data_IF_725996248366
#
_entry.id   IF_725996248366
#
_cell.length_a   1.000
_cell.length_b   1.000
_cell.length_c   1.000
_cell.angle_alpha   90.00
_cell.angle_beta   90.00
_cell.angle_gamma   90.00
#
_symmetry.space_group_name_H-M   'P 1'
#
loop_
_entity.id
_entity.type
_entity.pdbx_description
1 polymer ?
#
# COMPACT_ATOMS: atom_id res chain seq x y z
N UNK A 1 18.05 23.59 -40.86
CA UNK A 1 19.03 23.50 -39.54
C UNK A 1 18.67 23.58 -38.57
N UNK A 2 17.53 23.44 -38.63
CA UNK A 2 16.63 23.73 -36.23
C UNK A 2 16.43 22.49 -36.04
N UNK A 3 16.82 21.49 -36.27
CA UNK A 3 15.64 20.14 -36.05
C UNK A 3 16.96 19.29 -35.26
N UNK A 4 17.98 19.70 -35.36
CA UNK A 4 19.31 18.84 -34.91
C UNK A 4 19.55 19.52 -33.19
N UNK A 5 18.77 20.59 -33.02
CA UNK A 5 18.83 21.14 -31.49
C UNK A 5 18.00 20.27 -30.47
N UNK A 6 17.15 20.30 -30.97
CA UNK A 6 15.86 19.51 -30.19
C UNK A 6 16.08 17.81 -29.61
N UNK A 7 16.84 16.78 -31.25
CA UNK A 7 17.58 15.65 -30.94
C UNK A 7 18.53 15.53 -30.02
N UNK A 8 19.37 16.83 -30.05
CA UNK A 8 20.52 16.38 -29.19
C UNK A 8 20.03 16.80 -27.50
N UNK A 9 18.96 17.43 -27.23
CA UNK A 9 18.38 17.51 -25.86
C UNK A 9 17.59 16.34 -25.06
N UNK A 10 16.94 15.70 -26.01
CA UNK A 10 16.37 14.47 -25.80
C UNK A 10 17.13 13.30 -25.26
N UNK A 11 18.43 13.47 -26.30
CA UNK A 11 19.68 12.43 -25.83
C UNK A 11 20.20 12.64 -24.61
N UNK A 12 20.16 14.13 -24.22
CA UNK A 12 21.27 14.57 -23.12
C UNK A 12 20.47 14.27 -22.10
N UNK A 13 19.03 14.09 -22.35
CA UNK A 13 17.79 13.70 -20.93
C UNK A 13 18.21 12.36 -20.55
N UNK A 14 17.76 11.78 -21.82
CA UNK A 14 18.35 10.12 -21.62
C UNK A 14 19.15 9.85 -20.98
N UNK A 15 20.63 10.57 -21.52
CA UNK A 15 21.93 9.82 -20.98
C UNK A 15 22.29 10.43 -19.57
N UNK A 16 21.54 11.61 -19.15
CA UNK A 16 21.16 12.05 -17.74
C UNK A 16 20.49 10.97 -16.84
N UNK A 17 19.26 10.50 -17.02
CA UNK A 17 18.41 9.47 -16.90
C UNK A 17 19.25 8.13 -16.59
N UNK A 18 20.03 7.92 -17.53
CA UNK A 18 21.08 6.70 -17.83
C UNK A 18 21.84 6.71 -16.87
N UNK A 19 22.72 7.86 -16.64
CA UNK A 19 23.34 8.16 -15.28
C UNK A 19 23.37 7.96 -14.01
N UNK A 20 22.14 8.29 -13.84
CA UNK A 20 21.66 8.33 -12.59
C UNK A 20 21.29 6.77 -12.31
N UNK A 21 20.89 5.82 -13.46
CA UNK A 21 21.10 4.49 -12.94
C UNK A 21 22.27 3.93 -12.58
N UNK A 22 23.66 4.13 -12.98
CA UNK A 22 24.50 3.84 -12.86
C UNK A 22 25.10 4.21 -11.48
N UNK A 23 24.66 5.62 -10.77
CA UNK A 23 25.63 5.82 -9.55
C UNK A 23 25.40 4.27 -8.44
N UNK A 24 26.75 3.92 -8.15
CA UNK A 24 26.54 2.91 -7.25
C UNK A 24 25.75 3.63 -5.84
N UNK A 25 24.79 3.18 -5.49
CA UNK A 25 24.28 3.20 -4.29
C UNK A 25 25.20 2.81 -3.21
N UNK A 26 25.85 4.04 -2.42
CA UNK A 26 26.61 3.40 -1.60
C UNK A 26 26.07 3.59 -0.59
N UNK A 27 25.57 2.52 -0.03
CA UNK A 27 25.16 2.57 0.96
C UNK A 27 26.05 2.14 2.08
N UNK A 28 26.20 3.32 3.03
CA UNK A 28 26.94 3.37 3.87
C UNK A 28 26.91 2.59 5.15
N UNK A 29 27.15 1.42 5.16
CA UNK A 29 26.82 0.11 6.21
C UNK A 29 27.70 1.25 7.68
N UNK A 30 27.11 2.03 8.09
CA UNK A 30 27.25 1.94 9.60
C UNK A 30 26.55 1.17 10.05
N UNK A 31 27.19 0.06 10.62
CA UNK A 31 26.77 -1.07 11.66
C UNK A 31 25.91 -0.50 13.21
N UNK A 32 25.00 -0.18 12.70
CA UNK A 32 23.92 -0.68 13.46
C UNK A 32 22.76 -1.43 13.33
N UNK A 33 22.98 -2.79 13.48
CA UNK A 33 21.80 -3.66 12.79
C UNK A 33 20.85 -3.64 12.70
N UNK A 34 20.86 -2.60 11.83
CA UNK A 34 19.20 -2.07 10.92
C UNK A 34 19.29 -4.04 10.53
N UNK A 35 18.29 -4.53 10.72
CA UNK A 35 17.85 -5.77 9.72
C UNK A 35 16.93 -5.47 8.77
N UNK A 36 17.57 -5.41 7.31
CA UNK A 36 16.89 -4.53 6.42
C UNK A 36 15.85 -5.60 6.04
N UNK A 37 16.15 -6.95 6.52
CA UNK A 37 15.11 -7.85 6.53
C UNK A 37 13.77 -7.53 6.88
N UNK A 38 13.79 -7.55 8.33
CA UNK A 38 12.60 -7.06 8.99
C UNK A 38 12.03 -5.92 8.66
N UNK A 39 12.48 -4.85 8.30
CA UNK A 39 12.17 -3.32 7.66
C UNK A 39 11.96 -3.99 5.70
N UNK A 40 12.13 -4.69 4.99
CA UNK A 40 11.39 -4.91 4.03
C UNK A 40 10.16 -5.94 4.66
N UNK A 41 10.25 -6.90 5.27
CA UNK A 41 9.08 -7.77 5.26
C UNK A 41 7.90 -7.08 6.49
N UNK A 42 8.17 -5.80 7.10
CA UNK A 42 6.90 -5.04 7.48
C UNK A 42 6.67 -4.29 6.77
N UNK A 43 7.49 -3.66 5.62
CA UNK A 43 6.66 -3.15 4.71
C UNK A 43 5.83 -4.07 3.33
N UNK A 44 6.29 -5.04 3.39
CA UNK A 44 5.51 -5.94 2.67
C UNK A 44 4.42 -6.50 2.99
N UNK A 45 4.20 -7.08 4.19
CA UNK A 45 3.07 -7.67 5.06
C UNK A 45 2.32 -6.95 5.19
N UNK A 46 1.07 -7.58 5.06
CA UNK A 46 -0.35 -7.22 5.08
C UNK A 46 -0.36 -6.92 6.67
N UNK A 47 -1.20 -5.81 6.99
CA UNK A 47 -1.21 -4.79 8.63
C UNK A 47 -2.68 -4.35 8.54
N UNK A 48 -3.23 -4.48 9.95
CA UNK A 48 -4.52 -3.58 10.51
C UNK A 48 -4.18 -2.55 10.61
N UNK A 49 -3.05 -1.71 10.22
CA UNK A 49 -2.66 -0.08 10.48
C UNK A 49 -1.97 0.22 9.27
N UNK A 50 -2.19 1.47 8.52
CA UNK A 50 -1.78 1.59 7.27
C UNK A 50 -0.58 2.98 7.86
N UNK A 51 0.65 2.58 8.11
CA UNK A 51 1.50 3.73 8.11
C UNK A 51 2.18 4.44 6.63
N UNK A 52 2.06 5.71 6.98
CA UNK A 52 2.19 6.42 6.21
C UNK A 52 4.02 6.67 6.15
N UNK A 53 3.42 7.56 6.91
CA UNK A 53 5.15 8.55 7.54
C UNK A 53 5.09 8.68 9.14
N UNK A 54 6.90 8.95 9.41
CA UNK A 54 6.90 9.33 10.55
C UNK A 54 7.28 11.37 10.55
N UNK A 55 6.55 11.95 11.31
CA UNK A 55 6.74 13.12 11.39
C UNK A 55 7.06 13.65 12.53
N UNK A 56 8.06 14.39 12.98
CA UNK A 56 8.59 14.93 14.21
C UNK A 56 9.04 14.12 14.98
N UNK A 57 9.26 13.03 15.14
CA UNK A 57 9.21 11.96 15.88
C UNK A 57 7.92 10.95 16.60
N UNK A 58 6.40 11.91 15.81
CA UNK A 58 5.54 11.38 15.33
C UNK A 58 4.62 10.30 14.40
N UNK A 59 4.43 8.75 14.60
CA UNK A 59 3.96 8.11 13.87
C UNK A 59 2.65 8.64 13.40
N UNK A 60 2.39 8.85 11.54
CA UNK A 60 0.96 9.19 10.85
C UNK A 60 0.77 7.84 10.29
N UNK A 61 -0.13 7.38 10.85
CA UNK A 61 -1.14 6.22 10.56
C UNK A 61 -2.36 6.05 10.24
N UNK A 62 -3.22 5.51 9.63
CA UNK A 62 -4.60 5.47 9.09
C UNK A 62 -4.78 3.93 10.45
N UNK A 63 -5.35 3.95 11.26
CA UNK A 63 -6.55 2.78 12.02
C UNK A 63 -7.27 2.39 11.04
N UNK A 64 -7.10 0.97 10.90
CA UNK A 64 -8.10 0.32 9.83
C UNK A 64 -9.34 -0.32 10.46
N UNK A 65 -10.47 -0.43 10.62
CA UNK A 65 -11.41 -1.38 10.86
C UNK A 65 -11.02 -2.58 10.54
N UNK A 66 -11.46 -3.50 12.02
CA UNK A 66 -11.17 -5.03 12.02
C UNK A 66 -12.65 -5.19 12.71
N UNK A 67 -13.16 -6.65 11.28
CA UNK A 67 -14.20 -7.30 12.02
C UNK A 67 -13.83 -9.02 12.00
N UNK A 68 -14.01 -9.43 13.55
CA UNK A 68 -14.02 -9.99 13.34
C UNK A 68 -15.00 -11.58 13.56
N UNK A 69 -14.96 -12.46 13.82
CA UNK A 69 -16.20 -13.29 14.50
C UNK A 69 -15.37 -14.27 15.16
N UNK A 70 -16.03 -13.83 16.40
CA UNK A 70 -15.08 -15.30 17.20
C UNK A 70 -16.52 -16.09 17.62
N UNK A 71 -15.80 -17.52 17.89
CA UNK A 71 -16.56 -19.06 17.87
C UNK A 71 -18.27 -18.14 18.99
N UNK A 72 -17.21 -17.92 20.66
CA UNK A 72 -17.63 -17.38 21.73
C UNK A 72 -18.52 -16.49 21.58
N UNK A 73 -18.26 -15.27 20.88
CA UNK A 73 -18.85 -14.11 21.37
C UNK A 73 -19.92 -13.29 20.01
N UNK A 74 -19.45 -13.99 18.88
CA UNK A 74 -20.27 -13.62 18.03
C UNK A 74 -19.00 -12.43 17.08
N UNK A 75 -20.01 -11.48 16.08
CA UNK A 75 -19.37 -10.38 15.79
C UNK A 75 -19.17 -9.32 16.36
N UNK A 76 -17.33 -8.65 16.16
CA UNK A 76 -17.35 -7.44 17.13
C UNK A 76 -16.50 -6.66 15.48
N UNK A 77 -16.69 -5.60 16.16
CA UNK A 77 -16.13 -4.76 15.39
C UNK A 77 -15.73 -3.69 15.98
N UNK A 78 -14.14 -2.93 15.62
CA UNK A 78 -13.04 -2.08 16.16
C UNK A 78 -12.12 -1.24 15.60
N UNK A 79 -11.82 -0.22 15.65
CA UNK A 79 -10.33 0.36 15.42
C UNK A 79 -9.38 -0.41 15.18
N UNK A 80 -7.99 -0.49 14.36
CA UNK A 80 -6.90 -1.15 14.57
C UNK A 80 -6.01 -0.85 15.61
N UNK A 81 -6.27 0.59 16.11
CA UNK A 81 -5.32 1.80 16.89
C UNK A 81 -5.77 0.85 18.77
N UNK A 82 -6.75 0.41 19.07
CA UNK A 82 -7.12 -0.01 20.13
C UNK A 82 -5.80 -1.49 20.00
N UNK A 83 -5.25 -2.21 19.36
CA UNK A 83 -4.51 -3.03 19.60
C UNK A 83 -3.11 -2.64 19.16
N UNK A 84 -2.97 -1.63 19.31
CA UNK A 84 -1.23 -0.64 19.04
C UNK A 84 -0.39 -1.14 20.06
N UNK A 85 0.73 -1.56 20.06
CA UNK A 85 1.69 -1.54 21.14
C UNK A 85 1.57 -3.26 21.82
N UNK A 86 1.18 -4.09 21.24
CA UNK A 86 0.60 -5.51 22.01
C UNK A 86 -0.35 -5.31 22.62
N UNK A 87 -1.79 -3.97 22.96
CA UNK A 87 -3.01 -4.05 23.61
C UNK A 87 -3.77 -5.14 23.17
N UNK A 88 -4.23 -5.70 24.26
CA UNK A 88 -5.29 -6.56 24.03
C UNK A 88 -6.42 -5.76 24.02
N UNK A 89 -7.65 -5.82 22.99
CA UNK A 89 -8.83 -5.24 23.18
C UNK A 89 -9.89 -6.35 23.09
N UNK A 90 -11.38 -6.27 23.79
CA UNK A 90 -12.16 -7.43 24.09
C UNK A 90 -11.39 -8.85 24.00
N UNK A 91 -10.20 -9.17 24.51
CA UNK A 91 -9.28 -10.48 24.27
C UNK A 91 -8.80 -10.83 23.34
N UNK A 92 -9.28 -9.84 22.11
CA UNK A 92 -8.30 -9.79 20.77
C UNK A 92 -6.96 -8.97 20.70
N UNK A 93 -5.93 -9.67 20.30
CA UNK A 93 -4.81 -8.87 20.32
C UNK A 93 -4.10 -9.53 18.49
N UNK A 94 -2.98 -8.86 18.48
CA UNK A 94 -2.44 -9.59 16.94
C UNK A 94 -1.19 -10.14 17.74
N UNK A 95 -0.95 -11.31 17.44
CA UNK A 95 0.06 -12.63 17.60
C UNK A 95 1.31 -12.00 17.39
N UNK A 96 2.42 -11.51 18.15
CA UNK A 96 3.93 -11.38 17.43
C UNK A 96 4.48 -12.72 17.34
N UNK A 97 4.40 -14.12 17.69
CA UNK A 97 5.25 -15.00 17.34
C UNK A 97 4.20 -16.40 17.11
N UNK A 98 4.59 -17.51 16.73
CA UNK A 98 4.14 -18.56 15.94
C UNK A 98 3.23 -18.78 14.50
N UNK A 99 2.35 -19.82 14.46
CA UNK A 99 1.79 -19.70 13.03
C UNK A 99 0.90 -18.64 12.61
N UNK A 100 0.45 -17.63 13.75
CA UNK A 100 -0.49 -16.61 13.64
C UNK A 100 0.21 -15.40 13.30
N UNK A 101 1.67 -15.00 13.78
CA UNK A 101 2.06 -13.79 13.68
C UNK A 101 1.67 -12.99 12.43
N UNK A 102 1.47 -11.68 13.29
CA UNK A 102 0.65 -10.58 12.68
C UNK A 102 -0.78 -10.55 12.13
N UNK A 103 -1.39 -11.60 12.83
CA UNK A 103 -2.78 -11.57 12.78
C UNK A 103 -3.33 -11.43 14.12
N UNK A 104 -4.55 -10.97 14.12
CA UNK A 104 -5.43 -10.91 14.81
C UNK A 104 -6.15 -12.64 15.47
N UNK A 105 -5.98 -12.33 17.12
CA UNK A 105 -5.85 -13.53 17.38
C UNK A 105 -6.91 -13.30 19.45
N UNK A 106 -7.55 -14.64 19.27
CA UNK A 106 -8.07 -14.50 20.91
C UNK A 106 -7.90 -15.36 21.89
N UNK A 107 -8.09 -15.17 22.88
CA UNK A 107 -7.57 -16.36 23.92
C UNK A 107 -9.26 -17.16 24.26
N UNK A 108 -9.34 -18.45 23.49
CA UNK A 108 -10.63 -18.85 24.43
C UNK A 108 -11.17 -19.21 25.45
N UNK A 109 -11.73 -19.69 25.90
CA UNK A 109 -12.29 -20.10 27.49
C UNK A 109 -11.08 -20.72 28.36
N UNK A 110 -10.77 -21.75 27.28
CA UNK A 110 -9.62 -22.77 27.70
C UNK A 110 -8.37 -22.15 27.84
N UNK A 111 -8.29 -20.62 27.47
CA UNK A 111 -6.43 -19.81 27.46
C UNK A 111 -5.68 -20.39 26.35
N UNK A 112 -6.39 -21.06 25.14
CA UNK A 112 -5.55 -21.12 24.27
C UNK A 112 -6.17 -20.05 23.19
N UNK A 113 -4.88 -19.97 22.40
CA UNK A 113 -5.04 -19.37 21.01
C UNK A 113 -5.70 -19.58 20.43
N UNK A 114 -6.85 -19.13 19.71
CA UNK A 114 -7.47 -19.31 18.58
C UNK A 114 -7.77 -18.04 17.31
N UNK A 115 -7.44 -18.14 16.44
CA UNK A 115 -7.67 -17.48 14.97
C UNK A 115 -9.35 -17.30 15.06
N UNK A 116 -9.49 -16.10 14.68
CA UNK A 116 -11.26 -15.90 14.59
C UNK A 116 -11.64 -15.96 13.11
N UNK A 117 -12.64 -15.77 12.57
CA UNK A 117 -13.03 -15.26 11.30
C UNK A 117 -12.41 -14.08 11.36
N UNK A 118 -11.83 -13.42 10.36
CA UNK A 118 -11.29 -12.33 10.28
C UNK A 118 -11.52 -11.75 8.60
N UNK A 119 -12.57 -10.69 8.70
CA UNK A 119 -12.66 -9.91 7.43
C UNK A 119 -12.12 -8.30 7.56
N UNK A 120 -11.82 -8.26 8.31
CA UNK A 120 -10.99 -7.03 8.49
C UNK A 120 -10.06 -6.60 7.16
N UNK A 121 -10.14 -5.10 7.21
CA UNK A 121 -10.22 -4.24 6.35
C UNK A 121 -7.94 -3.74 6.63
N UNK A 122 -7.82 -4.50 6.07
CA UNK A 122 -5.98 -4.82 5.91
C UNK A 122 -5.67 -3.50 4.75
N UNK A 123 -4.07 -3.00 5.44
CA UNK A 123 -3.61 -2.09 4.38
C UNK A 123 -3.76 -2.33 2.55
N UNK A 124 -2.93 -3.98 2.61
CA UNK A 124 -3.13 -4.00 1.21
C UNK A 124 -4.68 -4.13 0.65
N UNK A 125 -5.35 -4.87 1.04
CA UNK A 125 -6.94 -4.99 0.89
C UNK A 125 -7.38 -3.27 -0.05
N UNK A 126 -7.14 -2.43 1.44
CA UNK A 126 -7.44 -0.90 1.21
C UNK A 126 -6.49 -0.62 -0.29
N UNK A 127 -5.07 -0.85 -0.16
CA UNK A 127 -4.53 -0.77 -1.53
C UNK A 127 -4.94 -1.14 -2.39
N UNK A 128 -5.72 -2.00 -2.65
CA UNK A 128 -6.44 -2.96 -3.74
C UNK A 128 -7.62 -2.22 -4.19
N UNK A 129 -8.60 -1.92 -3.12
CA UNK A 129 -9.54 -0.43 -3.40
C UNK A 129 -9.11 0.29 -3.83
N UNK A 130 -7.79 1.14 -3.67
CA UNK A 130 -7.77 2.50 -3.84
C UNK A 130 -7.24 2.37 -5.41
N UNK A 131 -6.54 1.19 -5.58
CA UNK A 131 -5.91 0.96 -7.20
C UNK A 131 -6.93 0.67 -8.31
N UNK A 132 -8.10 -0.11 -7.94
CA UNK A 132 -9.33 -0.32 -8.57
C UNK A 132 -10.23 0.82 -8.58
N UNK A 133 -9.81 1.61 -7.62
CA UNK A 133 -10.94 3.02 -7.81
C UNK A 133 -10.26 3.85 -8.67
N UNK A 134 -9.09 3.87 -8.72
CA UNK A 134 -8.31 5.28 -9.48
C UNK A 134 -8.75 4.56 -11.00
N UNK A 135 -8.30 3.46 -11.40
CA UNK A 135 -8.46 2.81 -12.60
C UNK A 135 -10.02 2.56 -13.22
N UNK A 136 -10.71 2.16 -12.47
CA UNK A 136 -11.79 2.66 -13.04
C UNK A 136 -12.66 4.35 -13.37
N UNK A 137 -12.12 5.09 -12.13
CA UNK A 137 -12.38 6.35 -12.21
C UNK A 137 -11.27 6.89 -13.99
N UNK A 138 -10.51 6.76 -14.14
CA UNK A 138 -9.71 6.68 -15.54
C UNK A 138 -10.17 6.04 -16.90
N UNK A 139 -10.70 4.82 -16.69
CA UNK A 139 -11.50 4.61 -17.53
C UNK A 139 -12.98 5.18 -18.05
N UNK A 140 -13.39 5.37 -16.77
CA UNK A 140 -15.20 5.73 -17.43
C UNK A 140 -14.68 7.41 -17.66
N UNK A 141 -13.48 8.07 -16.88
CA UNK A 141 -13.80 9.29 -17.21
C UNK A 141 -13.03 9.82 -19.30
N UNK A 142 -12.34 8.45 -19.44
CA UNK A 142 -11.85 8.24 -20.99
C UNK A 142 -13.38 7.48 -21.79
N UNK A 143 -13.82 7.13 -21.11
CA UNK A 143 -15.00 6.72 -21.53
C UNK A 143 -15.97 7.73 -22.09
N UNK A 144 -16.28 8.19 -20.71
CA UNK A 144 -17.22 9.65 -21.05
C UNK A 144 -16.64 10.49 -22.17
N UNK A 145 -15.21 10.85 -22.29
CA UNK A 145 -14.81 12.00 -23.13
C UNK A 145 -14.87 11.16 -24.68
N UNK A 146 -14.87 9.97 -25.01
CA UNK A 146 -15.00 9.55 -26.09
C UNK A 146 -16.68 9.56 -26.72
N UNK A 147 -17.86 9.71 -25.68
CA UNK A 147 -19.03 9.24 -26.30
C UNK A 147 -19.35 10.80 -26.03
N UNK A 148 -18.51 11.77 -25.79
CA UNK A 148 -18.99 13.29 -25.92
C UNK A 148 -18.40 13.98 -27.12
N UNK A 149 -17.25 13.39 -27.68
CA UNK A 149 -16.38 13.62 -28.51
C UNK A 149 -16.22 12.44 -29.82
N UNK A 150 -17.54 12.19 -30.37
CA UNK A 150 -17.32 10.90 -31.24
C UNK A 150 -16.36 10.72 -32.24
N UNK A 151 -16.25 12.33 -33.04
CA UNK A 151 -15.41 12.14 -34.06
C UNK A 151 -14.32 12.95 -34.03
N UNK A 152 -13.44 13.16 -32.68
CA UNK A 152 -12.30 14.32 -32.42
C UNK A 152 -11.24 13.43 -31.73
N UNK A 153 -10.28 13.44 -32.03
CA UNK A 153 -8.38 12.79 -31.91
C UNK A 153 -8.95 12.88 -30.27
N UNK A 154 -8.25 12.43 -29.46
CA UNK A 154 -8.05 12.79 -28.11
C UNK A 154 -6.78 13.22 -28.13
N UNK A 155 -6.95 14.44 -27.08
CA UNK A 155 -5.73 15.28 -26.32
C UNK A 155 -4.90 15.25 -25.10
N UNK A 156 -4.00 15.51 -24.77
CA UNK A 156 -3.76 15.38 -23.26
C UNK A 156 -3.88 14.14 -22.26
N UNK A 157 -4.56 14.03 -21.40
CA UNK A 157 -4.25 13.10 -20.60
C UNK A 157 -5.18 11.42 -21.24
N UNK A 158 -6.42 12.08 -21.99
CA UNK A 158 -6.92 10.91 -22.75
C UNK A 158 -6.11 10.51 -23.92
N UNK A 159 -5.78 11.09 -24.56
CA UNK A 159 -4.29 10.92 -25.70
C UNK A 159 -3.47 9.78 -25.02
N UNK A 160 -2.85 10.61 -23.63
CA UNK A 160 -1.96 9.40 -23.23
C UNK A 160 -2.75 8.14 -23.11
N UNK A 161 -3.67 7.95 -22.45
CA UNK A 161 -4.52 6.37 -22.18
C UNK A 161 -4.85 5.81 -23.18
N UNK A 162 -5.57 6.62 -24.23
CA UNK A 162 -5.31 5.90 -25.54
C UNK A 162 -3.99 4.42 -26.46
N UNK A 163 -2.66 5.57 -25.56
CA UNK A 163 -1.56 4.90 -26.54
C UNK A 163 -1.47 3.80 -25.53
N UNK A 164 -1.85 4.25 -24.20
CA UNK A 164 -1.06 2.38 -22.90
C UNK A 164 -2.44 1.62 -23.54
N UNK A 165 -3.60 1.80 -23.46
CA UNK A 165 -4.86 0.80 -23.85
C UNK A 165 -4.85 0.54 -25.11
N UNK A 166 -4.73 0.74 -26.18
CA UNK A 166 -4.33 0.81 -27.68
C UNK A 166 -3.07 -0.53 -28.26
#
# INVERSE_FOLDING_TARGET
MMNNIKNNRLIWIVLLMWLCFLAPAHADSKKEGIDVQDIVFSHIQDAYTWHITEWNGKEIAISLPILVKSEERGWDMFLSHHLHHGQAHHNYYIATEGEHAGKVVEKNSRGEEVRPVDLSLTKNVCGLFLSCGILLFVVLRTARWYKRHPNQVPSGFTGLMEMIIS
#
